data_IF_858555173733
#
_entry.id   IF_858555173733
#
_cell.length_a   1.000
_cell.length_b   1.000
_cell.length_c   1.000
_cell.angle_alpha   90.00
_cell.angle_beta   90.00
_cell.angle_gamma   90.00
#
_symmetry.space_group_name_H-M   'P 1'
#
loop_
_entity.id
_entity.type
_entity.pdbx_description
1 polymer ?
#
# COMPACT_ATOMS: atom_id res chain seq x y z
N UNK A 1 11.42 16.16 30.61
CA UNK A 1 12.58 15.91 29.97
C UNK A 1 13.86 16.32 29.88
N UNK A 2 14.97 15.67 30.07
CA UNK A 2 16.42 16.60 30.18
C UNK A 2 16.80 16.10 28.59
N UNK A 3 18.10 17.25 28.27
CA UNK A 3 18.59 16.77 27.25
C UNK A 3 19.52 15.24 26.84
N UNK A 4 20.31 14.83 28.00
CA UNK A 4 20.70 13.16 27.81
C UNK A 4 19.58 12.17 27.89
N UNK A 5 18.08 12.46 28.62
CA UNK A 5 17.27 11.30 28.01
C UNK A 5 16.45 11.86 26.63
N UNK A 6 16.34 12.72 25.75
CA UNK A 6 15.93 12.88 24.73
C UNK A 6 17.27 12.29 23.87
N UNK A 7 18.34 13.05 23.87
CA UNK A 7 19.39 12.36 23.18
C UNK A 7 19.23 10.54 22.82
N UNK A 8 19.15 10.25 24.40
CA UNK A 8 18.89 8.38 24.42
C UNK A 8 17.98 8.35 23.64
N UNK A 9 16.67 8.97 23.89
CA UNK A 9 15.28 7.96 22.96
C UNK A 9 16.02 8.32 21.58
N UNK A 10 16.05 9.66 20.83
CA UNK A 10 16.93 10.08 19.86
C UNK A 10 17.71 8.65 19.06
N UNK A 11 18.72 8.07 20.19
CA UNK A 11 19.36 7.19 19.52
C UNK A 11 19.12 5.56 19.21
N UNK A 12 18.22 5.37 20.05
CA UNK A 12 17.73 4.21 20.23
C UNK A 12 16.31 4.07 19.16
N UNK A 13 15.56 4.95 19.02
CA UNK A 13 14.30 5.21 18.06
C UNK A 13 15.11 5.26 16.72
N UNK A 14 16.02 5.81 16.65
CA UNK A 14 16.85 6.00 15.14
C UNK A 14 17.81 4.32 14.65
N UNK A 15 18.28 3.55 15.60
CA UNK A 15 18.75 2.57 15.63
C UNK A 15 18.01 1.43 14.73
N UNK A 16 19.11 1.03 13.34
CA UNK A 16 18.57 -0.53 12.66
C UNK A 16 19.16 -1.66 13.13
N UNK A 17 17.84 -2.80 13.70
CA UNK A 17 18.32 -3.70 14.20
C UNK A 17 18.82 -5.10 13.12
N UNK A 18 18.57 -4.30 12.12
CA UNK A 18 19.93 -5.20 10.92
C UNK A 18 20.49 -4.49 9.83
N UNK A 19 21.74 -4.53 9.78
CA UNK A 19 22.16 -3.78 8.43
C UNK A 19 22.03 -4.69 7.42
N UNK A 20 21.22 -4.01 5.87
CA UNK A 20 21.61 -4.87 4.61
C UNK A 20 19.90 -5.10 4.50
N UNK A 21 18.79 -4.49 4.77
CA UNK A 21 17.96 -4.63 3.78
C UNK A 21 17.80 -4.22 2.86
N UNK A 22 17.18 -4.90 2.06
CA UNK A 22 16.63 -4.12 -0.10
C UNK A 22 16.85 -3.13 -0.05
N UNK A 23 17.28 -2.77 -1.34
CA UNK A 23 17.23 -1.03 -1.98
C UNK A 23 15.43 -1.22 -2.47
N UNK A 24 14.62 -0.23 -1.70
CA UNK A 24 13.25 -0.22 -2.43
C UNK A 24 13.42 1.15 -3.88
N UNK A 25 12.11 0.73 -4.42
CA UNK A 25 12.32 1.64 -5.67
C UNK A 25 12.43 3.23 -5.35
N UNK A 26 11.71 3.77 -4.10
CA UNK A 26 11.24 4.73 -3.99
C UNK A 26 12.60 5.47 -3.01
N UNK A 27 13.48 4.83 -2.97
CA UNK A 27 14.39 5.59 -1.92
C UNK A 27 15.35 5.91 -2.77
N UNK A 28 15.13 6.65 -4.09
CA UNK A 28 15.86 7.16 -5.08
C UNK A 28 15.30 8.48 -5.06
N UNK A 29 14.42 7.95 -5.01
CA UNK A 29 12.99 9.39 -5.24
C UNK A 29 12.96 10.32 -4.10
N UNK A 30 12.90 9.50 -2.67
CA UNK A 30 13.09 10.13 -0.98
C UNK A 30 14.49 10.85 -1.28
N UNK A 31 15.58 9.85 -1.68
CA UNK A 31 16.89 11.09 -1.27
C UNK A 31 17.24 12.11 -2.25
N UNK A 32 16.65 12.43 -3.55
CA UNK A 32 16.68 13.39 -4.54
C UNK A 32 15.50 14.52 -3.83
N UNK A 33 14.28 14.28 -3.52
CA UNK A 33 13.80 14.85 -2.38
C UNK A 33 14.52 15.48 -1.21
N UNK A 34 15.25 14.74 -0.41
CA UNK A 34 16.10 15.13 0.51
C UNK A 34 16.90 16.23 0.33
N UNK A 35 17.31 16.55 -0.97
CA UNK A 35 18.63 17.55 -1.30
C UNK A 35 18.00 18.83 -0.76
N UNK A 36 16.75 18.75 -0.82
CA UNK A 36 15.93 20.26 -0.35
C UNK A 36 15.29 20.21 0.86
N UNK A 37 15.30 21.55 1.92
CA UNK A 37 14.82 21.33 2.86
C UNK A 37 13.14 21.11 2.69
N UNK A 38 12.45 21.82 1.45
CA UNK A 38 11.25 21.95 1.68
C UNK A 38 10.79 21.30 -0.07
N UNK A 39 9.53 20.14 -0.10
CA UNK A 39 8.22 20.57 0.68
C UNK A 39 8.80 19.17 1.90
N UNK A 40 7.66 19.40 3.17
CA UNK A 40 7.46 18.13 3.34
C UNK A 40 7.87 17.15 3.03
N UNK A 41 8.28 16.06 3.51
CA UNK A 41 8.13 14.64 3.10
C UNK A 41 7.37 14.05 3.75
N UNK A 42 5.99 13.29 3.08
CA UNK A 42 5.10 12.63 3.93
C UNK A 42 5.22 10.87 3.44
N UNK A 43 5.78 10.46 4.58
CA UNK A 43 5.37 8.82 4.34
C UNK A 43 4.39 8.35 4.93
N UNK A 44 3.57 7.47 3.78
CA UNK A 44 2.56 6.76 4.36
C UNK A 44 2.76 5.49 4.03
N UNK A 45 1.85 4.28 4.69
CA UNK A 45 1.80 3.09 4.18
C UNK A 45 0.85 2.02 5.63
N UNK A 46 0.49 1.47 4.88
CA UNK A 46 0.47 0.33 5.84
C UNK A 46 0.99 0.23 6.99
N UNK A 47 0.51 -0.22 8.47
CA UNK A 47 1.39 -0.90 9.34
C UNK A 47 2.40 -2.20 8.72
N UNK A 48 3.78 -1.99 9.10
CA UNK A 48 4.76 -2.67 9.06
C UNK A 48 5.19 -2.97 7.65
N UNK A 49 4.92 -2.25 6.59
CA UNK A 49 5.61 -2.03 5.14
C UNK A 49 6.97 -1.72 5.14
N UNK A 50 7.56 -0.95 6.24
CA UNK A 50 8.94 -0.47 6.18
C UNK A 50 9.03 0.75 6.14
N UNK A 51 8.02 1.96 6.54
CA UNK A 51 7.84 3.70 6.64
C UNK A 51 9.34 3.96 7.85
N UNK A 52 9.17 3.09 9.04
CA UNK A 52 10.47 3.43 10.27
C UNK A 52 11.47 2.73 9.49
N UNK A 53 11.55 1.71 8.95
CA UNK A 53 13.01 1.47 8.82
C UNK A 53 13.54 2.30 7.69
N UNK A 54 12.68 2.84 6.59
CA UNK A 54 13.47 3.45 5.49
C UNK A 54 13.74 4.98 6.53
N UNK A 55 12.86 5.59 7.70
CA UNK A 55 13.63 6.60 8.07
C UNK A 55 14.98 6.32 8.18
N UNK A 56 15.03 5.18 9.19
CA UNK A 56 16.46 4.71 10.03
C UNK A 56 17.20 4.65 8.93
N UNK A 57 17.04 4.40 7.95
CA UNK A 57 18.51 4.22 6.62
C UNK A 57 18.90 4.98 6.28
N UNK A 58 17.63 6.44 6.14
CA UNK A 58 17.81 7.99 6.04
C UNK A 58 18.57 8.58 6.93
N UNK A 59 18.57 8.25 7.97
CA UNK A 59 19.04 9.02 9.49
C UNK A 59 20.51 8.28 9.49
N UNK A 60 20.73 7.03 9.21
CA UNK A 60 21.97 6.58 9.03
C UNK A 60 22.70 6.97 7.57
N UNK A 61 22.29 7.31 6.89
CA UNK A 61 23.10 7.99 5.69
C UNK A 61 22.99 9.11 5.60
N UNK A 62 22.38 10.19 6.36
CA UNK A 62 23.20 11.49 6.62
C UNK A 62 24.28 11.62 7.38
N UNK A 63 24.25 10.53 8.12
CA UNK A 63 25.70 10.68 9.48
C UNK A 63 27.11 9.64 8.94
N UNK A 64 26.68 8.83 8.08
CA UNK A 64 27.57 7.79 7.73
C UNK A 64 28.58 8.49 6.44
N UNK A 65 27.55 9.15 5.72
CA UNK A 65 27.64 9.52 4.35
C UNK A 65 27.45 10.77 4.13
N UNK A 66 26.58 11.48 4.56
CA UNK A 66 26.90 13.10 4.59
C UNK A 66 27.28 13.78 5.46
N UNK A 67 27.70 13.16 6.57
CA UNK A 67 29.05 13.91 8.03
C UNK A 67 27.61 14.94 8.47
N UNK A 68 26.63 14.91 8.23
CA UNK A 68 25.63 15.09 9.86
C UNK A 68 26.11 15.11 10.98
N UNK A 69 26.06 16.08 11.71
CA UNK A 69 26.27 15.90 12.77
C UNK A 69 24.46 15.11 13.77
N UNK A 70 25.00 14.21 14.41
CA UNK A 70 23.97 13.53 15.30
C UNK A 70 22.47 14.81 15.84
N UNK A 71 23.75 16.03 16.76
CA UNK A 71 22.78 16.85 17.38
C UNK A 71 22.11 17.75 16.62
N UNK A 72 22.14 17.67 14.88
CA UNK A 72 21.64 17.84 14.08
C UNK A 72 20.33 17.10 13.75
N UNK A 73 19.56 16.12 13.99
CA UNK A 73 18.92 15.43 13.81
C UNK A 73 17.97 14.84 14.95
N UNK A 74 16.65 15.25 15.01
CA UNK A 74 15.89 14.99 16.02
C UNK A 74 14.68 13.94 15.30
N UNK A 75 14.89 12.73 15.82
CA UNK A 75 14.08 11.69 15.47
C UNK A 75 13.21 11.14 16.58
N UNK A 76 12.02 10.87 16.12
CA UNK A 76 11.17 10.66 17.36
C UNK A 76 10.20 9.92 17.07
N UNK A 77 10.16 8.48 17.54
CA UNK A 77 8.80 7.39 17.02
C UNK A 77 8.06 7.35 18.28
N UNK A 78 6.62 7.95 18.09
CA UNK A 78 5.52 8.23 18.43
C UNK A 78 5.00 7.53 19.30
N UNK A 79 5.28 5.90 18.84
CA UNK A 79 5.06 4.23 19.40
C UNK A 79 5.98 4.16 20.35
N UNK A 80 7.16 5.10 20.88
CA UNK A 80 7.73 4.54 21.81
C UNK A 80 7.04 4.89 23.04
N UNK A 81 7.08 4.00 23.94
CA UNK A 81 5.93 4.12 25.53
C UNK A 81 6.64 5.77 26.23
N UNK A 82 7.82 6.01 26.13
CA UNK A 82 8.30 7.11 27.34
C UNK A 82 7.97 8.20 26.64
N UNK A 83 7.25 8.59 24.91
CA UNK A 83 6.78 9.25 24.52
C UNK A 83 5.16 9.75 24.64
N UNK A 84 4.56 8.41 25.77
CA UNK A 84 3.11 8.55 25.77
C UNK A 84 2.56 10.03 26.04
N UNK A 85 3.41 10.46 27.31
CA UNK A 85 2.62 11.64 27.81
C UNK A 85 3.06 13.15 26.76
N UNK A 86 3.85 12.66 26.10
CA UNK A 86 4.68 13.65 25.28
C UNK A 86 3.65 13.71 23.81
N UNK A 87 2.51 13.13 23.85
CA UNK A 87 1.71 12.78 22.50
C UNK A 87 0.55 14.35 22.40
N UNK A 88 1.23 15.31 22.57
CA UNK A 88 0.06 16.86 22.90
C UNK A 88 1.18 17.94 21.90
N UNK A 89 0.44 18.63 21.66
CA UNK A 89 1.20 19.91 20.81
C UNK A 89 1.96 20.83 21.91
N UNK A 90 1.77 20.97 23.43
CA UNK A 90 2.63 21.63 24.00
C UNK A 90 4.23 21.19 24.27
N UNK A 91 3.74 19.64 24.98
CA UNK A 91 5.10 18.51 25.19
C UNK A 91 6.32 18.59 23.74
N UNK A 92 5.42 18.58 22.25
CA UNK A 92 6.51 18.72 21.15
C UNK A 92 7.23 19.95 20.97
N UNK A 93 6.72 21.28 21.33
CA UNK A 93 7.47 21.94 21.42
C UNK A 93 8.58 22.10 22.47
N UNK A 94 8.24 21.81 23.63
CA UNK A 94 9.18 21.49 24.53
C UNK A 94 10.26 20.90 24.07
N UNK A 95 10.25 19.52 23.71
CA UNK A 95 11.00 18.76 22.98
C UNK A 95 11.69 19.23 21.95
N UNK A 96 11.41 20.03 21.13
CA UNK A 96 12.23 20.96 19.79
C UNK A 96 12.61 21.91 20.22
N UNK A 97 12.26 22.55 21.21
CA UNK A 97 13.32 23.72 21.98
C UNK A 97 14.21 22.84 22.46
N UNK A 98 14.35 22.26 23.37
CA UNK A 98 15.53 21.84 23.87
C UNK A 98 16.25 20.74 22.62
N UNK A 99 15.60 20.31 22.00
CA UNK A 99 16.63 19.62 20.53
C UNK A 99 17.46 20.78 20.43
N UNK A 100 17.00 22.36 20.26
CA UNK A 100 17.35 23.61 19.39
C UNK A 100 18.99 23.74 19.83
N UNK A 101 18.99 23.59 21.51
CA UNK A 101 19.91 24.11 22.46
C UNK A 101 21.05 23.42 22.22
N UNK A 102 21.17 22.29 20.90
CA UNK A 102 22.61 21.83 20.85
C UNK A 102 22.65 21.36 19.18
N UNK A 103 22.06 22.59 19.00
CA UNK A 103 22.03 22.27 17.17
C UNK A 103 23.08 23.01 16.86
N UNK A 104 24.26 22.02 16.17
CA UNK A 104 24.95 23.19 15.07
C UNK A 104 24.62 24.18 14.08
N UNK A 105 24.63 25.66 14.35
CA UNK A 105 24.28 26.25 13.32
C UNK A 105 24.63 26.76 12.05
N UNK A 106 25.98 25.50 11.51
CA UNK A 106 26.37 25.42 10.17
C UNK A 106 26.08 24.00 9.73
N UNK A 107 25.32 23.52 9.93
CA UNK A 107 25.06 22.34 9.28
C UNK A 107 22.86 22.80 9.56
N UNK A 108 22.68 21.73 8.04
CA UNK A 108 21.12 21.80 8.29
C UNK A 108 20.72 20.50 9.14
N UNK A 109 19.35 21.15 9.49
CA UNK A 109 18.89 20.27 10.60
C UNK A 109 17.64 19.37 9.69
N UNK A 110 17.52 18.18 10.45
CA UNK A 110 16.54 17.00 10.12
C UNK A 110 15.47 16.83 10.91
N UNK A 111 14.62 16.72 11.20
CA UNK A 111 13.36 16.54 11.57
C UNK A 111 12.54 15.57 11.11
N UNK A 112 12.72 14.33 11.93
CA UNK A 112 12.07 12.69 11.74
C UNK A 112 10.49 12.71 12.77
N UNK A 113 9.85 12.63 12.38
CA UNK A 113 8.17 12.35 12.99
C UNK A 113 7.79 11.36 12.86
N UNK A 114 7.80 9.95 13.21
CA UNK A 114 7.61 8.75 13.07
C UNK A 114 6.56 8.20 14.19
N UNK A 115 5.20 7.65 13.02
CA UNK A 115 3.92 7.85 13.48
C UNK A 115 3.51 8.98 14.35
N UNK A 116 3.77 9.92 13.38
CA UNK A 116 3.03 11.34 14.14
C UNK A 116 0.90 11.47 14.69
N UNK A 117 0.83 10.65 13.36
CA UNK A 117 -0.86 11.02 14.09
C UNK A 117 -1.10 10.78 15.77
N UNK A 118 -0.02 10.34 16.60
CA UNK A 118 -0.49 9.88 18.14
C UNK A 118 -0.51 10.99 18.53
N UNK A 119 0.23 12.49 18.09
CA UNK A 119 0.66 13.33 18.65
C UNK A 119 -0.85 14.27 18.53
N UNK A 120 -1.62 14.57 19.28
CA UNK A 120 -2.23 15.89 19.07
C UNK A 120 -2.19 17.14 18.76
N UNK A 121 -2.86 17.85 17.74
CA UNK A 121 -2.07 19.25 17.37
C UNK A 121 -0.75 18.97 16.50
N UNK A 122 -0.36 18.21 15.74
CA UNK A 122 0.82 17.85 15.65
C UNK A 122 0.98 18.95 14.17
N UNK A 123 -0.55 19.08 13.49
CA UNK A 123 -0.29 19.78 11.86
C UNK A 123 0.08 20.95 12.51
N UNK A 124 -0.13 22.02 13.56
CA UNK A 124 -0.02 23.09 13.62
C UNK A 124 1.64 23.16 13.93
N UNK A 125 1.91 22.25 14.62
CA UNK A 125 3.46 22.31 15.06
C UNK A 125 4.42 21.83 13.47
N UNK A 126 4.05 21.18 12.95
CA UNK A 126 4.71 21.20 11.38
C UNK A 126 4.69 22.45 10.78
N UNK A 127 3.46 22.88 10.46
CA UNK A 127 3.13 23.97 9.67
C UNK A 127 4.10 25.24 10.49
N UNK A 128 4.30 25.68 11.63
CA UNK A 128 5.23 26.47 11.90
C UNK A 128 6.17 26.26 12.05
N UNK A 129 6.67 24.94 12.00
CA UNK A 129 8.25 25.16 11.83
C UNK A 129 8.94 25.14 10.03
N UNK A 130 7.66 24.42 9.33
CA UNK A 130 7.99 24.54 7.84
C UNK A 130 7.70 26.23 7.48
N UNK A 131 7.25 26.93 8.07
CA UNK A 131 6.74 28.28 7.91
C UNK A 131 7.99 29.65 8.32
N UNK A 132 8.91 28.95 9.02
CA UNK A 132 9.68 29.77 10.16
C UNK A 132 11.02 29.10 10.12
N UNK A 133 11.25 27.91 9.44
CA UNK A 133 12.79 27.63 9.08
C UNK A 133 12.76 26.78 7.98
N UNK A 134 14.40 26.43 7.47
CA UNK A 134 14.78 25.83 6.20
C UNK A 134 15.10 24.18 7.17
N UNK A 135 14.34 24.18 7.95
CA UNK A 135 14.25 22.42 8.58
C UNK A 135 14.08 20.97 7.51
N UNK A 136 14.90 19.92 7.09
CA UNK A 136 14.69 18.36 6.41
C UNK A 136 13.46 18.29 7.21
N UNK A 137 11.78 18.24 6.78
CA UNK A 137 11.20 17.73 7.73
C UNK A 137 10.39 16.49 7.20
N UNK A 138 10.48 15.07 7.64
CA UNK A 138 10.10 14.12 7.17
C UNK A 138 9.03 13.39 8.16
N UNK A 139 7.42 13.04 7.90
CA UNK A 139 6.88 12.81 8.75
C UNK A 139 6.00 11.31 8.24
N UNK A 140 6.13 10.56 9.24
CA UNK A 140 5.50 9.30 8.90
C UNK A 140 3.99 8.73 9.80
N UNK A 141 3.03 7.82 8.72
CA UNK A 141 2.27 7.32 9.85
C UNK A 141 1.44 5.88 8.91
N UNK A 142 0.75 5.09 9.25
CA UNK A 142 0.05 3.75 9.07
C UNK A 142 -1.57 4.36 8.86
N UNK A 143 -1.92 5.45 8.44
CA UNK A 143 -3.10 6.04 8.26
C UNK A 143 -3.08 7.10 7.19
N UNK A 144 -3.76 7.10 6.14
CA UNK A 144 -4.50 8.30 5.12
C UNK A 144 -4.83 9.73 5.83
N UNK A 145 -5.24 9.86 7.20
CA UNK A 145 -5.54 11.15 7.51
C UNK A 145 -4.06 12.04 7.28
N UNK A 146 -2.65 11.11 7.41
CA UNK A 146 -2.08 12.14 6.79
C UNK A 146 -2.02 13.04 5.93
N UNK A 147 -2.59 12.15 4.43
CA UNK A 147 -3.12 12.81 3.41
C UNK A 147 -4.52 13.40 3.22
N UNK A 148 -5.39 13.75 4.01
CA UNK A 148 -6.76 14.62 4.51
C UNK A 148 -6.41 15.85 3.78
N UNK A 149 -7.48 15.83 3.37
CA UNK A 149 -7.79 17.32 2.57
C UNK A 149 -7.42 18.13 3.84
N UNK A 150 -7.86 18.02 5.06
CA UNK A 150 -7.90 19.16 5.77
C UNK A 150 -5.92 19.64 6.39
N UNK A 151 -5.29 18.76 6.15
CA UNK A 151 -3.82 18.28 6.36
C UNK A 151 -3.36 18.94 5.21
N UNK A 152 -3.64 18.60 3.76
CA UNK A 152 -3.42 18.94 2.06
C UNK A 152 -3.64 20.18 2.10
N UNK A 153 -4.58 20.34 2.82
CA UNK A 153 -5.27 22.07 2.67
C UNK A 153 -4.58 23.08 3.25
N UNK A 154 -4.27 22.80 4.80
CA UNK A 154 -3.38 23.64 5.57
C UNK A 154 -2.10 23.91 5.18
N UNK A 155 -1.51 22.84 4.70
CA UNK A 155 0.25 23.09 3.83
C UNK A 155 0.00 23.58 2.61
N UNK A 156 -1.24 23.43 1.96
CA UNK A 156 -1.19 24.05 0.65
C UNK A 156 -0.34 23.92 -0.69
N UNK A 157 -0.35 22.79 -1.02
CA UNK A 157 0.70 22.22 -2.14
C UNK A 157 2.01 21.64 -1.36
N UNK A 158 2.36 22.14 -0.16
CA UNK A 158 3.82 22.01 0.70
C UNK A 158 4.18 20.93 1.18
N UNK A 159 3.63 19.82 0.50
CA UNK A 159 4.28 18.00 1.09
C UNK A 159 4.71 17.51 -0.34
N UNK A 160 5.72 16.35 -0.09
CA UNK A 160 5.78 15.77 -1.28
C UNK A 160 4.91 13.99 -0.53
N UNK A 161 4.67 13.36 -1.42
CA UNK A 161 3.92 12.13 -1.09
C UNK A 161 4.59 10.84 -1.28
N UNK A 162 5.47 9.79 -0.37
CA UNK A 162 5.46 8.80 -0.49
C UNK A 162 4.78 7.75 0.13
N UNK A 163 4.35 6.92 -1.01
CA UNK A 163 2.93 5.60 0.00
C UNK A 163 4.22 4.63 -0.07
N UNK A 164 4.09 3.84 0.41
CA UNK A 164 5.50 2.49 0.92
C UNK A 164 4.29 1.32 0.88
N UNK A 165 4.09 0.90 0.17
CA UNK A 165 3.37 -0.44 -0.04
C UNK A 165 4.70 -2.06 0.46
N UNK A 166 3.87 -2.93 0.74
CA UNK A 166 4.55 -4.40 1.25
C UNK A 166 5.12 -4.38 0.11
N UNK A 167 6.34 -5.51 -0.01
CA UNK A 167 7.29 -6.10 -1.29
C UNK A 167 6.88 -5.75 -2.34
N UNK A 168 7.34 -5.40 -3.49
CA UNK A 168 6.64 -6.07 -4.77
C UNK A 168 7.30 -7.30 -4.96
N UNK A 169 6.78 -8.04 -5.96
CA UNK A 169 7.63 -9.26 -6.37
C UNK A 169 9.24 -9.55 -6.77
N UNK A 170 9.59 -8.16 -7.36
CA UNK A 170 10.77 -7.83 -7.67
C UNK A 170 11.46 -7.32 -6.01
N UNK A 171 10.73 -7.08 -5.30
CA UNK A 171 11.74 -6.52 -3.57
C UNK A 171 11.66 -7.98 -2.60
N UNK A 172 10.59 -8.81 -3.21
CA UNK A 172 10.21 -10.17 -2.70
C UNK A 172 11.34 -11.08 -2.95
N UNK A 173 11.90 -11.12 -4.33
CA UNK A 173 12.83 -12.36 -4.77
C UNK A 173 14.36 -11.32 -4.55
N UNK A 174 14.60 -10.54 -4.38
CA UNK A 174 15.41 -9.69 -3.69
C UNK A 174 16.09 -9.80 -1.91
N UNK A 175 14.86 -9.88 -1.17
CA UNK A 175 15.15 -10.40 0.19
C UNK A 175 15.54 -11.46 -0.20
N UNK A 176 15.12 -12.61 -1.08
CA UNK A 176 15.62 -13.76 -1.17
C UNK A 176 16.84 -14.10 -1.56
N UNK A 177 17.89 -13.40 -1.94
CA UNK A 177 18.54 -12.63 -2.82
C UNK A 177 18.91 -13.11 -4.42
N UNK A 178 17.42 -13.28 -4.81
CA UNK A 178 17.03 -13.62 -6.26
C UNK A 178 17.52 -12.82 -7.13
N UNK A 179 18.18 -12.82 -8.18
CA UNK A 179 18.38 -11.83 -9.03
C UNK A 179 17.32 -11.75 -10.13
N UNK A 180 17.02 -10.63 -10.72
CA UNK A 180 15.78 -10.34 -11.44
C UNK A 180 16.21 -11.00 -12.89
N UNK A 181 15.89 -11.84 -13.47
CA UNK A 181 16.04 -12.05 -14.97
C UNK A 181 16.09 -11.11 -15.97
N UNK A 182 17.72 -10.99 -16.62
CA UNK A 182 17.77 -9.93 -17.24
C UNK A 182 17.54 -10.26 -18.94
N UNK A 183 17.70 -11.67 -19.06
CA UNK A 183 18.07 -12.47 -20.56
C UNK A 183 16.84 -13.88 -20.56
N UNK A 184 16.90 -14.39 -21.42
CA UNK A 184 15.54 -15.61 -21.53
C UNK A 184 16.72 -16.76 -20.82
N UNK A 185 18.44 -16.35 -20.65
CA UNK A 185 18.96 -17.28 -20.60
C UNK A 185 18.71 -17.33 -18.89
N UNK A 186 19.22 -16.57 -18.50
CA UNK A 186 19.02 -16.10 -17.28
C UNK A 186 17.38 -16.74 -16.12
N UNK A 187 16.25 -16.07 -17.66
CA UNK A 187 14.88 -16.64 -16.53
C UNK A 187 14.90 -18.68 -16.71
N UNK A 188 15.56 -19.38 -17.75
CA UNK A 188 15.18 -20.14 -18.13
C UNK A 188 16.03 -20.99 -16.67
N UNK A 189 17.20 -20.53 -16.25
CA UNK A 189 17.83 -20.97 -15.32
C UNK A 189 16.94 -20.74 -13.96
N UNK A 190 16.54 -19.66 -13.54
CA UNK A 190 15.65 -19.02 -12.49
C UNK A 190 14.68 -19.72 -12.04
N UNK A 191 14.04 -20.04 -13.48
CA UNK A 191 12.14 -20.39 -13.45
C UNK A 191 12.01 -21.54 -12.20
N UNK A 192 12.48 -22.22 -11.73
CA UNK A 192 11.93 -23.20 -10.78
C UNK A 192 11.81 -21.98 -9.48
N UNK A 193 13.08 -21.57 -9.29
CA UNK A 193 13.22 -20.76 -7.77
C UNK A 193 12.15 -19.41 -8.10
N UNK A 194 12.24 -19.10 -9.47
CA UNK A 194 11.27 -18.01 -9.36
C UNK A 194 9.70 -18.33 -9.17
N UNK A 195 9.88 -19.48 -9.96
CA UNK A 195 8.11 -19.90 -9.74
C UNK A 195 7.79 -20.55 -8.56
N UNK A 196 8.52 -20.73 -7.71
CA UNK A 196 8.46 -21.29 -6.41
C UNK A 196 8.12 -20.25 -5.38
N UNK A 197 8.96 -19.24 -5.56
CA UNK A 197 9.12 -17.77 -4.75
C UNK A 197 7.13 -17.29 -5.56
N UNK A 198 6.97 -17.15 -6.48
CA UNK A 198 6.01 -16.37 -7.12
C UNK A 198 4.70 -17.20 -6.40
N UNK A 199 4.42 -18.46 -6.39
CA UNK A 199 3.33 -19.19 -5.62
C UNK A 199 3.47 -18.95 -4.11
N UNK A 200 4.75 -18.71 -3.31
CA UNK A 200 4.42 -18.41 -1.80
C UNK A 200 4.21 -16.79 -1.54
N UNK A 201 4.87 -15.96 -2.95
CA UNK A 201 4.21 -14.45 -2.95
C UNK A 201 2.58 -14.21 -3.05
N UNK A 202 1.99 -15.02 -3.98
CA UNK A 202 0.68 -15.14 -4.26
C UNK A 202 -0.07 -15.42 -2.44
N UNK A 203 0.25 -16.52 -2.45
CA UNK A 203 -0.56 -17.20 -1.06
C UNK A 203 -0.37 -16.08 0.57
N UNK A 204 0.86 -16.07 0.77
CA UNK A 204 1.68 -14.71 1.79
C UNK A 204 1.41 -13.19 1.30
N UNK A 205 1.44 -12.85 0.43
CA UNK A 205 2.02 -11.26 0.15
C UNK A 205 3.56 -10.80 0.35
N UNK A 206 4.13 -10.15 0.11
CA UNK A 206 5.20 -9.41 0.71
C UNK A 206 5.52 -8.57 1.69
N UNK A 207 4.36 -8.56 3.08
CA UNK A 207 4.65 -7.88 4.18
C UNK A 207 6.34 -8.42 4.69
N UNK A 208 6.99 -7.29 4.95
CA UNK A 208 8.44 -7.54 4.96
C UNK A 208 8.52 -8.42 6.39
N UNK A 209 7.97 -8.24 7.41
CA UNK A 209 7.95 -8.67 8.93
C UNK A 209 7.80 -10.10 8.90
N UNK A 210 6.61 -10.69 7.78
CA UNK A 210 6.26 -11.83 7.78
C UNK A 210 6.72 -12.94 6.63
N UNK A 211 7.72 -12.10 5.59
CA UNK A 211 8.19 -12.96 4.40
C UNK A 211 9.15 -14.26 5.03
N UNK A 212 9.60 -13.78 5.86
CA UNK A 212 11.05 -14.87 6.38
C UNK A 212 10.37 -16.02 7.41
N UNK A 213 9.36 -15.22 8.09
CA UNK A 213 8.70 -16.97 9.53
C UNK A 213 8.34 -17.70 8.55
N UNK A 214 8.60 -18.97 9.31
CA UNK A 214 8.24 -20.25 8.83
C UNK A 214 6.68 -19.73 8.59
N UNK A 215 5.67 -21.19 7.53
CA UNK A 215 4.50 -20.76 6.76
C UNK A 215 3.87 -20.97 8.61
N UNK A 216 4.06 -21.96 9.10
CA UNK A 216 3.03 -21.84 10.86
C UNK A 216 3.06 -20.80 11.72
N UNK A 217 3.98 -19.67 11.15
CA UNK A 217 3.95 -18.81 12.19
C UNK A 217 3.54 -17.45 11.60
N UNK A 218 3.31 -17.70 10.29
CA UNK A 218 2.67 -16.75 8.94
C UNK A 218 1.62 -16.10 9.46
N UNK A 219 0.63 -17.35 10.26
CA UNK A 219 -0.61 -16.76 10.43
C UNK A 219 -1.08 -16.79 11.38
N UNK A 220 -0.15 -16.53 12.25
CA UNK A 220 -0.05 -15.91 14.03
C UNK A 220 0.28 -14.55 13.76
N UNK A 221 1.41 -14.45 12.93
CA UNK A 221 1.88 -12.52 12.89
C UNK A 221 0.71 -11.83 12.40
N UNK A 222 0.07 -12.90 11.28
CA UNK A 222 -0.81 -12.07 10.46
C UNK A 222 -1.85 -11.87 11.65
N UNK A 223 -2.76 -13.27 12.19
CA UNK A 223 -3.56 -12.69 13.34
C UNK A 223 -3.43 -11.41 13.90
N UNK A 224 -2.47 -11.39 14.87
CA UNK A 224 -2.48 -10.53 15.82
C UNK A 224 -1.83 -8.36 15.06
N UNK A 225 -1.13 -8.86 13.54
CA UNK A 225 -1.54 -7.92 13.18
C UNK A 225 -2.52 -6.98 12.63
N UNK A 226 -3.36 -8.35 11.93
CA UNK A 226 -5.22 -7.48 11.92
C UNK A 226 -5.71 -7.11 12.93
N UNK A 227 -5.29 -7.65 14.41
CA UNK A 227 -6.17 -7.30 15.34
C UNK A 227 -5.56 -5.78 15.72
N UNK A 228 -4.12 -6.14 16.08
CA UNK A 228 -3.89 -4.60 15.88
C UNK A 228 -4.54 -3.46 15.23
N UNK A 229 -4.64 -3.55 13.62
CA UNK A 229 -4.72 -2.85 12.50
C UNK A 229 -5.98 -1.83 13.11
N UNK A 230 -7.41 -3.30 13.53
CA UNK A 230 -8.97 -3.12 13.67
C UNK A 230 -8.91 -2.74 15.24
N UNK A 231 -8.88 -2.85 15.72
CA UNK A 231 -8.50 -2.92 17.62
C UNK A 231 -7.88 -0.47 17.52
N UNK A 232 -6.36 -0.80 17.09
CA UNK A 232 -5.62 0.21 17.59
C UNK A 232 -5.80 1.54 16.45
N UNK A 233 -6.14 1.04 15.02
CA UNK A 233 -5.69 1.85 14.17
C UNK A 233 -7.57 2.46 13.54
N UNK A 234 -8.42 1.12 13.92
CA UNK A 234 -9.86 1.44 13.61
C UNK A 234 -10.39 2.09 14.83
N UNK A 235 -10.66 0.51 15.54
CA UNK A 235 -11.85 1.19 16.48
C UNK A 235 -11.30 1.98 17.60
N UNK A 236 -10.51 2.04 17.71
CA UNK A 236 -9.88 2.87 19.11
C UNK A 236 -9.93 4.19 18.72
N UNK A 237 -8.99 4.52 17.45
CA UNK A 237 -8.95 5.73 16.83
C UNK A 237 -10.07 6.67 16.72
N UNK A 238 -11.10 5.91 15.77
CA UNK A 238 -12.92 6.52 15.27
C UNK A 238 -13.70 6.04 16.12
N UNK A 239 -13.29 5.75 17.47
CA UNK A 239 -14.36 5.47 18.66
C UNK A 239 -15.96 4.84 18.01
N UNK A 240 -15.36 3.88 16.85
CA UNK A 240 -16.61 2.72 16.75
C UNK A 240 -17.59 2.64 17.73
N UNK A 241 -18.76 2.67 17.50
CA UNK A 241 -20.14 1.96 18.46
C UNK A 241 -19.96 0.53 18.03
N UNK A 242 -19.99 -0.11 17.50
CA UNK A 242 -19.78 -1.52 16.97
C UNK A 242 -19.14 -1.94 16.67
N UNK A 243 -18.44 -2.48 17.56
CA UNK A 243 -16.87 -3.38 16.90
C UNK A 243 -16.90 -4.57 16.00
N UNK A 244 -17.69 -4.87 16.49
CA UNK A 244 -18.55 -6.70 16.13
C UNK A 244 -18.49 -6.62 14.07
N UNK A 245 -19.59 -5.44 13.97
CA UNK A 245 -19.82 -4.95 12.33
C UNK A 245 -18.40 -5.00 11.92
N UNK A 246 -17.46 -4.28 12.16
CA UNK A 246 -16.39 -4.06 11.51
C UNK A 246 -15.76 -5.52 11.24
N UNK A 247 -15.59 -6.42 12.45
CA UNK A 247 -15.14 -7.93 12.27
C UNK A 247 -15.97 -8.49 11.21
N UNK A 248 -16.95 -8.42 11.12
CA UNK A 248 -18.04 -8.94 10.03
C UNK A 248 -17.69 -8.42 8.81
N UNK A 249 -17.52 -7.18 8.49
CA UNK A 249 -16.77 -6.76 7.39
C UNK A 249 -15.63 -7.06 7.03
N UNK A 250 -14.50 -7.07 7.94
CA UNK A 250 -13.21 -7.71 7.11
C UNK A 250 -13.47 -8.89 6.74
N UNK A 251 -14.34 -10.23 7.65
CA UNK A 251 -14.25 -11.02 7.42
C UNK A 251 -15.30 -11.44 5.73
N UNK A 252 -16.16 -10.76 5.24
CA UNK A 252 -16.94 -10.65 4.21
C UNK A 252 -15.41 -10.19 3.01
N UNK A 253 -14.89 -8.71 3.25
CA UNK A 253 -13.78 -9.00 2.35
C UNK A 253 -12.95 -9.87 2.37
N UNK A 254 -12.66 -10.60 3.12
CA UNK A 254 -11.21 -11.62 2.83
C UNK A 254 -12.15 -12.48 1.83
N UNK A 255 -13.56 -12.65 2.50
CA UNK A 255 -13.97 -13.84 1.32
C UNK A 255 -14.95 -13.74 0.09
N UNK A 256 -14.50 -12.36 -0.30
CA UNK A 256 -14.58 -11.37 -1.71
C UNK A 256 -14.18 -10.49 -2.04
N UNK A 257 -12.41 -10.73 -1.76
CA UNK A 257 -11.91 -9.68 -2.53
C UNK A 257 -11.92 -9.88 -4.18
N UNK A 258 -11.64 -9.08 -4.37
CA UNK A 258 -12.08 -8.45 -6.35
C UNK A 258 -13.33 -8.80 -6.57
N UNK A 259 -14.11 -9.21 -5.67
CA UNK A 259 -15.88 -9.00 -6.08
C UNK A 259 -16.39 -7.83 -5.95
N UNK A 260 -17.42 -7.61 -6.79
CA UNK A 260 -18.14 -6.52 -7.14
C UNK A 260 -19.20 -6.11 -5.95
N UNK A 261 -18.97 -5.40 -5.18
CA UNK A 261 -19.74 -4.82 -4.36
C UNK A 261 -20.46 -3.32 -3.87
N UNK A 262 -21.35 -3.68 -3.41
CA UNK A 262 -22.39 -2.76 -2.98
C UNK A 262 -22.24 -2.10 -1.20
N UNK A 263 -22.31 -0.98 -0.76
CA UNK A 263 -22.34 -1.42 0.82
C UNK A 263 -23.43 -1.83 1.39
N UNK A 264 -24.95 -1.84 0.31
CA UNK A 264 -25.90 -2.35 0.56
C UNK A 264 -25.95 -3.92 0.63
N UNK A 265 -25.31 -4.42 -0.51
CA UNK A 265 -25.37 -5.63 -0.58
C UNK A 265 -24.53 -5.95 0.55
N UNK A 266 -23.58 -5.66 1.26
CA UNK A 266 -22.85 -5.86 2.45
C UNK A 266 -23.36 -6.10 3.74
N UNK A 267 -24.37 -5.00 3.53
CA UNK A 267 -24.57 -5.36 4.79
C UNK A 267 -26.68 -6.36 4.51
N UNK A 268 -27.15 -6.46 3.85
CA UNK A 268 -27.76 -7.44 3.57
C UNK A 268 -26.30 -9.01 3.66
N UNK A 269 -25.90 -8.75 3.02
CA UNK A 269 -24.62 -10.23 3.37
C UNK A 269 -25.01 -10.68 5.12
N UNK A 270 -23.67 -9.59 5.36
CA UNK A 270 -23.82 -9.84 7.02
C UNK A 270 -25.00 -10.01 7.87
N UNK A 271 -26.46 -9.28 7.28
CA UNK A 271 -27.44 -9.49 7.80
C UNK A 271 -28.16 -11.12 8.37
N UNK A 272 -28.13 -11.26 6.91
CA UNK A 272 -28.35 -12.87 6.33
C UNK A 272 -27.63 -13.93 7.22
N UNK A 273 -26.51 -13.68 7.77
CA UNK A 273 -25.65 -14.73 8.66
C UNK A 273 -26.44 -14.18 10.17
N UNK A 274 -27.21 -13.45 10.27
CA UNK A 274 -28.03 -13.91 11.56
C UNK A 274 -27.36 -12.95 13.17
N UNK A 275 -26.24 -12.43 12.74
CA UNK A 275 -25.50 -11.86 13.47
C UNK A 275 -25.84 -10.24 14.60
N UNK A 276 -25.70 -9.78 13.34
CA UNK A 276 -26.76 -8.26 13.11
C UNK A 276 -27.94 -8.19 12.65
N UNK A 277 -29.21 -7.59 13.36
CA UNK A 277 -30.12 -7.79 12.90
C UNK A 277 -30.51 -6.40 12.02
N UNK A 278 -30.01 -5.21 13.01
CA UNK A 278 -30.22 -3.65 11.86
C UNK A 278 -28.84 -3.19 12.08
N UNK A 279 -27.91 -3.55 10.72
CA UNK A 279 -27.18 -3.13 10.05
C UNK A 279 -27.71 -2.15 8.91
N UNK A 280 -27.29 -0.82 9.00
CA UNK A 280 -27.36 0.10 7.94
C UNK A 280 -26.32 0.05 6.78
N UNK A 281 -26.37 0.29 5.54
CA UNK A 281 -25.88 0.43 4.69
C UNK A 281 -25.04 1.45 4.93
N UNK A 282 -25.62 2.46 5.37
CA UNK A 282 -24.77 3.93 5.54
C UNK A 282 -23.69 3.17 7.05
N UNK A 283 -23.82 2.66 7.39
CA UNK A 283 -22.95 2.04 8.73
C UNK A 283 -21.46 1.32 8.23
N UNK A 284 -22.17 0.85 7.17
CA UNK A 284 -21.08 -0.05 6.30
C UNK A 284 -20.49 0.31 5.32
N UNK A 285 -21.08 1.96 4.57
CA UNK A 285 -20.21 2.54 3.59
C UNK A 285 -19.03 3.16 4.81
N UNK A 286 -19.38 3.89 5.36
CA UNK A 286 -18.54 4.46 6.62
C UNK A 286 -17.27 3.87 7.59
N UNK A 287 -17.52 1.96 7.26
CA UNK A 287 -16.86 1.30 7.78
C UNK A 287 -15.75 0.70 7.23
N UNK A 288 -16.22 0.68 6.37
CA UNK A 288 -15.15 0.78 5.00
C UNK A 288 -13.98 1.94 4.27
N UNK A 289 -14.98 2.79 4.92
CA UNK A 289 -14.11 4.82 4.60
C UNK A 289 -12.68 4.41 5.69
N UNK A 290 -13.24 3.69 6.78
CA UNK A 290 -12.32 3.62 7.71
C UNK A 290 -10.98 2.68 7.39
N UNK A 291 -11.33 1.32 6.71
CA UNK A 291 -10.55 0.47 6.54
C UNK A 291 -9.72 1.20 5.58
N UNK A 292 -10.07 1.71 4.42
CA UNK A 292 -9.73 2.37 3.49
C UNK A 292 -8.47 3.49 3.72
N UNK A 293 -8.98 4.04 4.71
CA UNK A 293 -8.34 5.01 5.76
C UNK A 293 -6.99 4.53 6.21
N UNK A 294 -6.97 3.19 6.89
CA UNK A 294 -5.69 2.47 7.08
C UNK A 294 -4.60 1.50 6.07
N UNK A 295 -5.02 2.14 5.02
CA UNK A 295 -5.01 1.38 3.86
C UNK A 295 -4.77 -0.13 4.04
N UNK A 296 -5.51 -0.88 4.38
CA UNK A 296 -5.25 -2.16 4.72
C UNK A 296 -6.12 -2.95 3.64
N UNK A 297 -7.20 -2.43 3.27
CA UNK A 297 -8.04 -2.40 1.75
C UNK A 297 -8.18 -1.28 0.89
N UNK A 298 -7.87 -1.47 -0.28
CA UNK A 298 -8.44 -0.66 -1.07
C UNK A 298 -9.20 -0.43 -2.34
N UNK A 299 -10.08 0.38 -2.77
CA UNK A 299 -10.83 0.19 -3.34
C UNK A 299 -11.08 0.74 -4.92
N UNK A 300 -11.47 0.18 -6.40
CA UNK A 300 -11.55 0.44 -7.32
C UNK A 300 -12.85 0.75 -8.01
N UNK A 301 -13.02 1.69 -9.09
CA UNK A 301 -14.46 1.93 -9.28
C UNK A 301 -14.79 1.05 -10.73
N UNK A 302 -15.53 1.42 -11.19
CA UNK A 302 -15.97 1.08 -12.43
C UNK A 302 -15.68 2.18 -13.61
N UNK A 303 -15.16 1.34 -14.90
CA UNK A 303 -14.84 2.03 -15.33
C UNK A 303 -16.10 2.47 -16.25
N UNK A 304 -16.44 4.45 -16.62
CA UNK A 304 -17.33 4.58 -17.44
C UNK A 304 -17.46 5.90 -17.82
N UNK A 305 -17.96 6.26 -19.22
CA UNK A 305 -18.02 7.43 -20.38
C UNK A 305 -19.37 8.35 -19.58
N UNK A 306 -20.35 7.58 -18.78
CA UNK A 306 -21.30 8.50 -18.01
C UNK A 306 -21.17 9.09 -16.83
N UNK A 307 -21.18 10.28 -17.03
CA UNK A 307 -21.26 10.83 -15.36
C UNK A 307 -21.72 10.26 -14.34
N UNK A 308 -23.34 9.96 -14.39
CA UNK A 308 -23.66 9.15 -13.71
C UNK A 308 -23.54 7.74 -13.13
N UNK A 309 -23.18 6.99 -14.16
CA UNK A 309 -22.00 5.96 -13.51
C UNK A 309 -21.06 5.76 -12.72
N UNK A 310 -20.27 7.26 -12.85
CA UNK A 310 -18.82 7.73 -12.36
C UNK A 310 -19.30 7.06 -10.44
N UNK A 311 -20.55 8.00 -10.51
CA UNK A 311 -20.72 7.51 -8.74
C UNK A 311 -21.94 6.66 -8.71
N UNK A 312 -21.36 5.53 -9.27
CA UNK A 312 -21.52 3.97 -8.78
C UNK A 312 -21.25 3.71 -7.47
N UNK A 313 -22.49 3.12 -6.72
CA UNK A 313 -21.88 2.79 -5.20
C UNK A 313 -21.01 1.26 -5.51
N UNK A 314 -20.99 0.99 -6.34
CA UNK A 314 -20.43 -0.38 -6.99
C UNK A 314 -18.94 -0.22 -6.85
N UNK A 315 -17.64 -0.73 -6.16
CA UNK A 315 -16.42 -1.00 -6.29
C UNK A 315 -16.33 -2.69 -6.13
N UNK A 316 -14.61 -2.91 -7.09
CA UNK A 316 -14.32 -3.75 -6.33
C UNK A 316 -13.81 -3.40 -5.11
N UNK A 317 -13.04 -4.16 -3.65
CA UNK A 317 -12.26 -4.27 -2.77
C UNK A 317 -10.92 -4.69 -2.78
N UNK A 318 -9.69 -4.51 -2.32
CA UNK A 318 -8.95 -5.56 -2.69
C UNK A 318 -7.77 -5.13 -1.43
N UNK A 319 -7.28 -6.41 -0.98
CA UNK A 319 -6.37 -5.59 0.45
C UNK A 319 -4.91 -5.59 -0.49
N UNK A 320 -4.49 -4.81 0.45
CA UNK A 320 -2.74 -3.95 0.04
C UNK A 320 -2.28 -5.21 -0.04
N UNK A 321 -2.11 -6.12 0.65
CA UNK A 321 -1.56 -7.75 1.10
C UNK A 321 -1.88 -8.88 0.34
N UNK A 322 -1.49 -9.84 -0.10
CA UNK A 322 -2.41 -11.42 -0.01
C UNK A 322 -2.23 -11.70 1.69
N UNK A 323 -1.19 -11.62 2.11
CA UNK A 323 -1.33 -11.94 3.72
C UNK A 323 -2.46 -11.49 4.91
N UNK A 324 -3.56 -10.39 4.50
CA UNK A 324 -4.53 -10.33 4.78
C UNK A 324 -5.95 -10.74 4.41
N UNK A 325 -5.60 -11.67 3.26
CA UNK A 325 -6.77 -12.50 2.29
C UNK A 325 -6.56 -13.87 2.21
N UNK A 326 -6.18 -14.48 3.08
CA UNK A 326 -5.74 -15.96 3.03
C UNK A 326 -7.15 -17.08 3.33
N UNK A 327 -8.08 -15.97 3.44
CA UNK A 327 -9.71 -17.47 3.30
C UNK A 327 -10.24 -17.11 2.05
N UNK A 328 -9.52 -16.04 0.62
CA UNK A 328 -9.66 -16.03 -0.54
C UNK A 328 -9.45 -17.05 -1.35
N UNK A 329 -9.66 -17.81 -2.37
CA UNK A 329 -9.77 -18.33 -3.12
C UNK A 329 -8.50 -18.14 -3.93
N UNK A 330 -7.34 -19.24 -4.92
CA UNK A 330 -6.36 -18.95 -5.22
C UNK A 330 -6.20 -17.60 -6.54
N UNK A 331 -7.33 -18.23 -7.27
CA UNK A 331 -7.99 -16.83 -8.07
C UNK A 331 -8.04 -15.65 -7.85
N UNK A 332 -8.82 -15.12 -7.02
CA UNK A 332 -8.66 -14.05 -6.24
C UNK A 332 -7.42 -13.87 -5.62
N UNK A 333 -6.30 -14.23 -4.76
CA UNK A 333 -4.82 -13.87 -4.63
C UNK A 333 -4.44 -13.76 -5.90
N UNK A 334 -4.44 -14.25 -6.98
CA UNK A 334 -3.64 -13.49 -8.35
C UNK A 334 -3.98 -12.66 -8.64
N UNK A 335 -5.31 -12.39 -8.39
CA UNK A 335 -6.16 -10.87 -9.25
C UNK A 335 -5.93 -9.65 -7.93
N UNK A 336 -5.72 -9.79 -6.86
CA UNK A 336 -5.39 -9.15 -5.85
C UNK A 336 -3.72 -8.83 -6.11
N UNK A 337 -3.13 -9.76 -6.54
CA UNK A 337 -1.31 -9.63 -6.54
C UNK A 337 -1.46 -8.68 -7.62
N UNK A 338 -2.23 -8.94 -8.88
CA UNK A 338 -2.27 -8.35 -10.28
C UNK A 338 -2.52 -6.74 -9.79
N UNK A 339 -3.61 -6.66 -9.05
CA UNK A 339 -4.27 -5.27 -8.69
C UNK A 339 -3.12 -4.61 -8.10
N UNK A 340 -2.51 -4.98 -7.29
CA UNK A 340 -1.50 -4.81 -5.95
C UNK A 340 -0.31 -4.11 -6.98
N UNK A 341 0.06 -4.56 -7.54
CA UNK A 341 1.27 -4.11 -9.25
C UNK A 341 0.57 -3.27 -9.80
N UNK A 342 -0.38 -3.13 -10.32
CA UNK A 342 -1.06 -2.14 -10.90
C UNK A 342 -1.08 -0.60 -10.35
N UNK A 343 -1.07 -1.04 -9.24
CA UNK A 343 -1.52 0.51 -8.57
C UNK A 343 -0.11 0.77 -7.86
N UNK A 344 1.23 0.31 -8.11
CA UNK A 344 2.38 0.75 -7.33
C UNK A 344 2.48 1.39 -9.04
N UNK A 345 2.51 0.81 -10.34
CA UNK A 345 3.12 0.66 -11.68
C UNK A 345 2.26 2.34 -12.47
N UNK A 346 1.28 2.41 -11.77
CA UNK A 346 0.19 3.63 -12.17
C UNK A 346 -0.41 4.69 -11.43
N UNK A 347 -1.14 5.75 -11.44
CA UNK A 347 -1.80 6.31 -10.70
C UNK A 347 -2.93 5.48 -10.34
N UNK A 348 -3.34 5.46 -8.84
CA UNK A 348 -4.33 4.30 -8.44
C UNK A 348 -5.90 4.99 -8.88
N UNK A 349 -5.56 6.26 -9.11
CA UNK A 349 -6.84 6.99 -9.29
C UNK A 349 -7.23 6.50 -11.59
N UNK A 350 -6.21 6.27 -11.77
CA UNK A 350 -6.36 5.86 -13.09
C UNK A 350 -6.58 4.53 -13.50
N UNK A 351 -6.84 3.43 -12.49
CA UNK A 351 -7.08 2.32 -12.46
C UNK A 351 -8.48 1.79 -11.63
N UNK A 352 -9.22 0.98 -12.66
CA UNK A 352 -10.88 0.90 -12.45
C UNK A 352 -11.25 -0.87 -12.90
N UNK A 353 -12.49 -1.17 -12.75
CA UNK A 353 -12.91 -2.37 -13.41
C UNK A 353 -13.83 -2.02 -14.59
N UNK A 354 -13.88 -3.00 -15.42
CA UNK A 354 -14.41 -2.60 -16.41
C UNK A 354 -16.14 -3.78 -16.53
N UNK A 355 -16.99 -3.60 -16.61
CA UNK A 355 -18.81 -4.34 -17.02
C UNK A 355 -19.55 -3.80 -17.98
N UNK A 356 -19.96 -4.49 -18.59
CA UNK A 356 -20.89 -4.08 -19.99
C UNK A 356 -22.30 -4.15 -19.01
N UNK A 357 -23.26 -3.74 -20.04
CA UNK A 357 -25.13 -4.08 -19.62
C UNK A 357 -25.39 -5.63 -19.30
N UNK A 358 -24.45 -6.28 -20.04
CA UNK A 358 -25.16 -7.50 -20.14
C UNK A 358 -24.21 -8.72 -18.75
N UNK A 359 -23.43 -7.48 -17.85
CA UNK A 359 -23.00 -8.08 -16.48
C UNK A 359 -21.40 -8.86 -17.17
N UNK A 360 -21.13 -8.61 -18.14
CA UNK A 360 -19.45 -9.13 -18.35
C UNK A 360 -18.47 -8.64 -17.97
N UNK A 361 -17.70 -8.82 -17.24
CA UNK A 361 -16.17 -8.21 -16.64
C UNK A 361 -14.95 -7.97 -17.09
N UNK A 362 -14.49 -6.83 -17.47
CA UNK A 362 -13.06 -7.07 -17.46
C UNK A 362 -12.46 -6.88 -15.87
N UNK A 363 -11.78 -7.49 -15.52
CA UNK A 363 -11.09 -7.43 -14.15
C UNK A 363 -10.19 -5.93 -13.85
N UNK A 364 -9.34 -5.54 -14.97
CA UNK A 364 -8.84 -4.35 -14.68
C UNK A 364 -8.76 -3.40 -16.32
N UNK A 365 -8.64 -2.09 -16.08
CA UNK A 365 -8.81 -1.18 -16.92
C UNK A 365 -8.04 0.13 -16.48
N UNK A 366 -6.90 0.09 -17.23
CA UNK A 366 -6.46 1.23 -16.89
C UNK A 366 -6.40 2.20 -18.09
N UNK A 367 -6.17 3.66 -17.27
CA UNK A 367 -6.64 4.74 -18.36
C UNK A 367 -4.69 5.27 -18.53
N UNK A 368 -4.13 5.38 -19.84
CA UNK A 368 -3.10 5.99 -19.74
C UNK A 368 -3.03 7.29 -19.70
N UNK A 369 -1.89 7.89 -19.84
CA UNK A 369 -1.71 9.55 -19.95
C UNK A 369 -2.07 9.86 -21.44
N UNK A 370 -2.07 9.02 -22.33
CA UNK A 370 -2.64 9.54 -23.47
C UNK A 370 -3.82 9.32 -23.76
N UNK A 371 -5.02 9.12 -22.83
CA UNK A 371 -5.98 8.51 -22.98
C UNK A 371 -6.48 7.20 -23.49
N UNK A 372 -5.72 6.23 -23.77
CA UNK A 372 -5.81 5.13 -24.67
C UNK A 372 -6.22 4.08 -22.98
N UNK A 373 -6.61 3.16 -23.16
CA UNK A 373 -7.42 2.49 -22.35
C UNK A 373 -6.46 0.69 -22.60
N UNK A 374 -5.76 0.31 -21.36
CA UNK A 374 -5.41 -0.97 -21.66
C UNK A 374 -6.59 -1.44 -20.37
N UNK A 375 -6.76 -3.24 -21.25
CA UNK A 375 -7.64 -3.87 -20.52
C UNK A 375 -6.78 -5.10 -20.42
N UNK A 376 -7.01 -5.82 -19.04
CA UNK A 376 -6.25 -6.72 -18.45
C UNK A 376 -7.43 -7.81 -17.66
N UNK A 377 -7.15 -9.05 -18.36
CA UNK A 377 -8.06 -10.46 -17.51
C UNK A 377 -7.01 -10.64 -16.99
N UNK A 378 -7.41 -11.84 -15.55
CA UNK A 378 -6.58 -12.11 -14.68
C UNK A 378 -7.39 -13.65 -14.75
N UNK A 379 -6.24 -14.70 -14.89
CA UNK A 379 -6.89 -15.88 -14.93
C UNK A 379 -6.04 -17.11 -13.97
N UNK A 380 -6.39 -17.67 -12.76
CA UNK A 380 -5.44 -18.43 -11.79
C UNK A 380 -4.86 -19.48 -13.11
N UNK A 381 -5.74 -20.34 -13.46
CA UNK A 381 -5.66 -21.61 -14.49
C UNK A 381 -6.13 -21.58 -15.98
N UNK A 382 -5.26 -20.86 -17.09
CA UNK A 382 -5.56 -20.91 -18.48
C UNK A 382 -5.72 -22.55 -18.67
N UNK A 383 -7.21 -22.81 -19.56
CA UNK A 383 -7.27 -24.18 -20.21
C UNK A 383 -8.16 -23.66 -21.58
N UNK A 384 -7.82 -25.18 -22.05
CA UNK A 384 -8.73 -24.94 -23.51
C UNK A 384 -10.46 -24.94 -22.81
N UNK A 385 -10.80 -25.35 -22.01
CA UNK A 385 -12.25 -24.65 -21.57
C UNK A 385 -12.70 -23.82 -21.64
N UNK A 386 -11.75 -22.67 -20.28
CA UNK A 386 -12.37 -21.69 -20.34
C UNK A 386 -11.29 -20.35 -21.29
N UNK A 387 -10.62 -20.58 -21.92
CA UNK A 387 -9.57 -19.71 -22.68
C UNK A 387 -10.60 -19.14 -23.88
N UNK A 388 -11.44 -19.26 -24.21
CA UNK A 388 -13.15 -18.24 -25.39
C UNK A 388 -13.78 -17.50 -23.96
N UNK A 389 -14.32 -18.04 -22.84
CA UNK A 389 -14.47 -16.86 -21.95
C UNK A 389 -13.98 -15.43 -22.12
N UNK A 390 -12.47 -16.04 -20.94
CA UNK A 390 -11.63 -15.15 -20.54
C UNK A 390 -11.37 -14.00 -22.12
N UNK A 391 -10.89 -15.01 -23.25
CA UNK A 391 -10.99 -13.80 -24.56
C UNK A 391 -12.20 -13.17 -24.63
N UNK A 392 -13.06 -13.27 -24.66
CA UNK A 392 -14.42 -12.91 -25.43
C UNK A 392 -14.50 -11.61 -24.67
N UNK A 393 -14.29 -11.36 -23.25
CA UNK A 393 -14.42 -10.22 -22.36
C UNK A 393 -13.61 -9.48 -23.12
N UNK A 394 -12.78 -9.83 -23.34
CA UNK A 394 -10.99 -8.61 -23.98
C UNK A 394 -11.51 -8.20 -25.23
N UNK A 395 -12.02 -8.82 -26.00
CA UNK A 395 -12.82 -8.99 -27.32
C UNK A 395 -13.78 -7.68 -27.39
N UNK A 396 -14.79 -8.50 -26.64
CA UNK A 396 -16.14 -7.56 -26.12
C UNK A 396 -15.51 -5.65 -26.01
N UNK A 397 -14.85 -5.90 -25.09
CA UNK A 397 -13.77 -4.31 -24.42
C UNK A 397 -13.60 -3.89 -25.58
N UNK A 398 -12.64 -3.98 -26.38
CA UNK A 398 -12.13 -3.55 -27.66
C UNK A 398 -12.81 -3.13 -28.29
N UNK A 399 -13.87 -4.05 -28.89
CA UNK A 399 -15.50 -3.14 -29.79
C UNK A 399 -16.12 -2.47 -29.36
N UNK A 400 -16.29 -2.25 -28.01
CA UNK A 400 -17.07 -0.86 -27.73
C UNK A 400 -15.80 0.27 -27.43
N UNK A 401 -14.37 0.18 -27.54
CA UNK A 401 -13.41 0.77 -27.08
C UNK A 401 -12.09 1.49 -28.53
N UNK A 402 -12.62 0.82 -29.51
CA UNK A 402 -12.00 0.71 -30.75
C UNK A 402 -11.15 2.20 -30.56
N UNK A 403 -11.63 3.18 -30.66
CA UNK A 403 -11.05 4.64 -30.79
C UNK A 403 -10.00 4.74 -29.80
N UNK A 404 -9.85 4.27 -28.37
CA UNK A 404 -9.01 4.87 -27.75
C UNK A 404 -8.59 3.17 -26.84
N UNK A 405 -8.48 2.34 -27.72
CA UNK A 405 -8.28 0.90 -27.38
C UNK A 405 -6.30 0.81 -27.47
N UNK A 406 -5.58 0.75 -25.98
CA UNK A 406 -4.58 0.41 -25.97
C UNK A 406 -4.53 -1.37 -25.75
N UNK A 407 -3.57 -1.74 -24.74
CA UNK A 407 -3.19 -3.31 -25.02
C UNK A 407 -4.61 -4.36 -24.03
N UNK A 408 -4.92 -5.24 -24.71
CA UNK A 408 -4.87 -6.06 -24.30
C UNK A 408 -4.31 -7.27 -23.55
N UNK A 409 -4.65 -7.89 -22.33
CA UNK A 409 -3.88 -8.49 -21.53
C UNK A 409 -4.27 -9.36 -21.62
N UNK A 410 -4.03 -10.84 -21.42
CA UNK A 410 -4.47 -11.97 -20.26
C UNK A 410 -3.23 -12.94 -19.56
N UNK A 411 -3.31 -12.48 -17.93
CA UNK A 411 -2.48 -12.72 -17.32
C UNK A 411 -2.76 -14.06 -16.43
N UNK A 412 -2.11 -14.96 -17.05
CA UNK A 412 -2.25 -16.42 -16.01
C UNK A 412 -1.17 -16.33 -15.03
N UNK A 413 -1.34 -17.77 -14.38
CA UNK A 413 -0.07 -18.74 -13.49
C UNK A 413 -0.04 -19.51 -14.16
N UNK A 414 -1.13 -20.30 -14.16
CA UNK A 414 -1.34 -21.50 -14.94
C UNK A 414 -1.29 -21.71 -16.63
N UNK A 415 -0.62 -22.21 -17.60
CA UNK A 415 -1.15 -22.37 -18.88
C UNK A 415 -0.96 -24.39 -19.35
N UNK A 416 -2.64 -24.53 -18.69
CA UNK A 416 -2.72 -26.04 -19.35
C UNK A 416 -3.08 -26.46 -20.74
N UNK A 417 -3.24 -25.53 -21.21
CA UNK A 417 -4.02 -25.23 -22.50
C UNK A 417 -3.06 -26.76 -23.64
N UNK A 418 -3.71 -27.70 -24.48
CA UNK A 418 -3.33 -28.39 -25.17
C UNK A 418 -2.54 -28.05 -26.30
N UNK A 419 -2.83 -26.69 -27.13
CA UNK A 419 -2.31 -25.82 -28.11
C UNK A 419 -2.26 -24.12 -27.23
N UNK A 420 -0.76 -24.02 -27.11
CA UNK A 420 -0.30 -22.96 -26.75
C UNK A 420 -0.21 -22.00 -27.95
N UNK A 421 -1.24 -21.70 -28.89
CA UNK A 421 -1.56 -20.37 -30.21
C UNK A 421 -1.14 -19.15 -29.46
N UNK A 422 -0.73 -18.20 -29.86
CA UNK A 422 -0.97 -16.81 -29.90
C UNK A 422 -2.42 -16.64 -30.31
N UNK A 423 -3.00 -15.62 -29.30
CA UNK A 423 -4.18 -15.31 -29.84
C UNK A 423 -3.97 -13.15 -30.31
N UNK A 424 -4.60 -13.48 -31.53
CA UNK A 424 -4.93 -12.14 -31.92
C UNK A 424 -5.12 -11.13 -31.11
N UNK A 425 -4.38 -9.86 -31.29
CA UNK A 425 -4.56 -9.16 -30.31
C UNK A 425 -4.94 -8.85 -28.77
N UNK A 426 -4.35 -9.77 -28.83
CA UNK A 426 -4.50 -10.37 -26.79
C UNK A 426 -2.70 -10.66 -26.69
N UNK A 427 -2.60 -10.09 -25.60
CA UNK A 427 -1.17 -10.58 -25.24
C UNK A 427 -1.18 -11.43 -23.96
N UNK A 428 -0.75 -12.83 -24.28
CA UNK A 428 -0.68 -13.93 -23.28
C UNK A 428 0.60 -13.22 -22.17
N UNK A 429 0.32 -13.50 -20.75
CA UNK A 429 1.21 -13.21 -19.99
C UNK A 429 1.49 -14.15 -18.68
N UNK A 430 2.34 -14.94 -18.46
CA UNK A 430 2.97 -15.23 -17.07
C UNK A 430 2.79 -14.57 -16.00
N UNK A 431 1.74 -15.17 -14.89
CA UNK A 431 1.92 -13.80 -13.91
C UNK A 431 3.16 -13.43 -12.96
N UNK A 432 4.31 -14.24 -13.11
CA UNK A 432 5.45 -13.62 -12.52
C UNK A 432 5.98 -12.51 -13.21
N UNK A 433 6.13 -13.02 -14.61
CA UNK A 433 6.76 -12.12 -15.94
C UNK A 433 5.95 -10.60 -15.20
N UNK A 434 5.10 -10.79 -15.20
CA UNK A 434 4.12 -9.40 -15.74
C UNK A 434 4.38 -8.57 -14.18
N UNK A 435 4.61 -9.32 -13.37
CA UNK A 435 5.10 -8.57 -11.93
C UNK A 435 6.86 -7.87 -11.86
N UNK A 436 6.87 -8.56 -12.65
CA UNK A 436 8.58 -8.23 -12.78
C UNK A 436 8.88 -6.88 -13.62
N UNK A 437 10.16 -6.00 -13.21
CA UNK A 437 10.28 -4.97 -14.01
C UNK A 437 10.47 -5.20 -15.79
N UNK A 438 9.61 -5.02 -16.27
CA UNK A 438 9.59 -4.85 -18.30
C UNK A 438 10.98 -3.88 -18.45
N UNK A 439 11.99 -3.96 -19.26
CA UNK A 439 13.02 -3.76 -19.62
C UNK A 439 12.81 -2.95 -20.74
#
# INVERSE_FOLDING_TARGET
MTYSELANIIHESARLDHEGGIIRSYETRLEKASITPKPIKVITGIRRSGKSYLLKKLYRKLIDTDGISVSNILFLNFEDDRLIQQQNLTSLRNIYELFLTAVNSTQPVYIFLDEIQYVSGWERFVRTIYDSTLHHIYITGSNSHLLSSEFSTSLGGRILEFHIFPFSFAEFLQSFQIKIPQNPFEWAELRSSITFRFEQYVKFGGLPEIINLPESEKLNARNSLIEKIIVRDVINRFKLRYPTILKSLYLYLELHTGDIASSKNIANYIKNQGEIKNLSDKTVKIYLEYLEKTFLVMAIKKFSYKTKEIFSEQKKYYFVDNIFSVLADPEDWLENVVFNHLIRVNDPSNVYYGRDERGREVDFVIRNSDQRLDAIQVCYKLTDDNLDREIRTLKLFSEYNKDRLGKLELVYQFDERSRKSEIADITLIEASHKLLPQN
#
